data_IF_807885787362
#
_entry.id   IF_807885787362
#
_cell.length_a   1.000
_cell.length_b   1.000
_cell.length_c   1.000
_cell.angle_alpha   90.00
_cell.angle_beta   90.00
_cell.angle_gamma   90.00
#
_symmetry.space_group_name_H-M   'P 1'
#
loop_
_entity.id
_entity.type
_entity.pdbx_description
1 polymer ?
#
# COMPACT_ATOMS: atom_id res chain seq x y z
N UNK A 1 0.21 -0.52 -2.69
CA UNK A 1 1.23 -0.44 -2.66
C UNK A 1 1.71 0.57 -1.95
N UNK A 2 2.94 0.02 -0.99
CA UNK A 2 3.93 0.52 0.10
C UNK A 2 5.05 1.07 -0.70
N UNK A 3 5.62 2.26 -0.16
CA UNK A 3 6.87 2.71 -0.88
C UNK A 3 7.88 1.35 -0.72
N UNK A 4 8.29 0.34 0.61
CA UNK A 4 8.96 -0.72 0.85
C UNK A 4 9.02 -1.56 -0.61
N UNK A 5 7.31 -1.86 -0.79
CA UNK A 5 7.22 -2.95 -1.62
C UNK A 5 7.72 -2.20 -3.02
N UNK A 6 7.66 -1.11 -3.27
CA UNK A 6 7.66 -0.55 -4.69
C UNK A 6 9.56 -0.59 -4.63
N UNK A 7 10.06 0.23 -3.70
CA UNK A 7 11.35 -0.37 -3.70
C UNK A 7 12.45 -1.43 -3.81
N UNK A 8 11.73 -2.61 -3.30
CA UNK A 8 12.15 -4.00 -3.22
C UNK A 8 11.69 -4.63 -5.02
N UNK A 9 10.17 -4.35 -5.22
CA UNK A 9 10.24 -4.85 -6.77
C UNK A 9 10.88 -4.11 -8.02
N UNK A 10 11.43 -2.66 -7.57
CA UNK A 10 12.33 -1.89 -8.89
C UNK A 10 13.62 -2.18 -8.54
N UNK A 11 14.52 -2.45 -7.30
CA UNK A 11 15.61 -3.68 -6.98
C UNK A 11 15.86 -4.73 -7.29
N UNK A 12 14.47 -5.68 -7.16
CA UNK A 12 14.65 -6.78 -7.71
C UNK A 12 14.58 -7.36 -8.76
N UNK A 13 13.22 -6.18 -10.07
CA UNK A 13 13.64 -6.88 -11.41
C UNK A 13 13.55 -5.60 -12.11
N UNK A 14 14.20 -4.64 -11.53
CA UNK A 14 14.75 -3.67 -12.69
C UNK A 14 16.50 -3.30 -12.08
N UNK A 15 16.62 -4.22 -11.21
CA UNK A 15 18.14 -3.53 -10.97
C UNK A 15 18.01 -1.89 -10.26
N UNK A 16 17.49 -1.43 -10.17
CA UNK A 16 17.36 0.05 -9.32
C UNK A 16 17.56 -0.12 -7.99
N UNK A 17 18.93 1.25 -7.72
CA UNK A 17 19.39 1.19 -6.23
C UNK A 17 18.10 1.54 -5.44
N UNK A 18 17.50 1.13 -4.32
CA UNK A 18 16.78 1.68 -3.30
C UNK A 18 16.98 3.08 -3.20
N UNK A 19 18.27 3.79 -3.32
CA UNK A 19 18.47 4.93 -3.46
C UNK A 19 17.80 5.97 -4.08
N UNK A 20 17.93 5.51 -4.85
CA UNK A 20 17.46 5.83 -6.30
C UNK A 20 15.64 6.43 -6.29
N UNK A 21 15.17 4.93 -6.25
CA UNK A 21 13.66 4.97 -5.57
C UNK A 21 13.04 5.58 -4.33
N UNK A 22 13.91 5.45 -3.71
CA UNK A 22 13.62 6.50 -2.54
C UNK A 22 13.54 7.89 -2.83
N UNK A 23 14.46 8.50 -3.61
CA UNK A 23 14.62 9.85 -3.57
C UNK A 23 13.29 10.61 -4.66
N UNK A 24 13.16 9.58 -5.80
CA UNK A 24 11.70 10.00 -6.88
C UNK A 24 10.85 9.75 -5.80
N UNK A 25 10.52 9.27 -5.16
CA UNK A 25 9.36 8.66 -4.34
C UNK A 25 8.85 9.43 -3.46
N UNK A 26 9.74 10.39 -2.66
CA UNK A 26 10.01 11.78 -1.93
C UNK A 26 8.80 12.88 -2.62
N UNK A 27 10.00 12.81 -3.95
CA UNK A 27 9.87 14.11 -5.22
C UNK A 27 8.42 13.79 -5.32
N UNK A 28 8.32 13.15 -5.66
CA UNK A 28 6.81 12.83 -6.14
C UNK A 28 5.35 12.88 -5.03
N UNK A 29 5.95 12.48 -3.74
CA UNK A 29 4.92 12.25 -2.77
C UNK A 29 4.78 14.03 -2.13
N UNK A 30 5.61 14.83 -2.41
CA UNK A 30 6.00 16.57 -2.73
C UNK A 30 4.91 17.05 -3.69
N UNK A 31 5.88 16.79 -4.74
CA UNK A 31 4.59 17.24 -5.67
C UNK A 31 2.86 17.18 -5.79
N UNK A 32 3.11 15.47 -5.55
CA UNK A 32 1.65 14.91 -5.58
C UNK A 32 0.80 14.58 -4.21
N UNK A 33 1.26 15.82 -3.85
CA UNK A 33 0.28 15.43 -2.09
C UNK A 33 -1.27 14.75 -2.04
N UNK A 34 -1.95 15.67 -2.65
CA UNK A 34 -2.81 15.56 -3.00
C UNK A 34 -3.63 14.09 -3.04
N UNK A 35 -2.90 13.54 -4.37
CA UNK A 35 -2.88 12.66 -4.59
C UNK A 35 -2.66 11.35 -3.62
N UNK A 36 -1.48 11.65 -2.90
CA UNK A 36 -1.41 10.48 -1.77
C UNK A 36 -2.05 10.34 -0.95
N UNK A 37 -2.41 11.57 -0.38
CA UNK A 37 -3.44 11.76 1.12
C UNK A 37 -4.54 11.00 0.47
N UNK A 38 -5.29 11.05 -1.04
CA UNK A 38 -6.36 10.64 -1.33
C UNK A 38 -6.35 8.86 -1.48
N UNK A 39 -5.10 9.08 -2.01
CA UNK A 39 -4.28 7.08 -2.21
C UNK A 39 -4.70 6.46 -0.67
N UNK A 40 -4.04 7.09 -0.21
CA UNK A 40 -3.73 6.77 1.07
C UNK A 40 -5.12 5.93 1.95
N UNK A 41 -5.86 7.34 2.01
CA UNK A 41 -7.36 7.57 2.80
C UNK A 41 -7.74 5.63 2.09
N UNK A 42 -8.01 5.83 0.60
CA UNK A 42 -8.52 4.76 0.00
C UNK A 42 -8.09 3.59 0.55
N UNK A 43 -6.96 3.51 0.58
CA UNK A 43 -6.33 2.25 1.41
C UNK A 43 -6.52 1.57 2.72
N UNK A 44 -7.02 2.20 3.21
CA UNK A 44 -7.13 2.60 4.76
C UNK A 44 -8.26 1.74 4.81
N UNK A 45 -9.85 2.53 4.35
CA UNK A 45 -10.97 2.38 4.27
C UNK A 45 -10.61 1.11 3.18
N UNK A 46 -10.29 0.41 2.55
CA UNK A 46 -10.24 -1.17 1.64
C UNK A 46 -9.80 -2.02 3.23
N UNK A 47 -8.38 -1.67 4.03
CA UNK A 47 -8.21 -2.34 4.50
C UNK A 47 -9.27 -2.88 5.92
N UNK A 48 -9.77 -1.86 5.69
CA UNK A 48 -11.06 -1.76 6.90
C UNK A 48 -11.98 -2.46 6.74
N UNK A 49 -12.60 -2.61 5.64
CA UNK A 49 -13.83 -3.32 5.19
C UNK A 49 -13.26 -4.81 4.82
N UNK A 50 -12.05 -5.03 4.50
CA UNK A 50 -11.53 -6.01 4.01
C UNK A 50 -11.04 -7.05 5.54
N UNK A 51 -11.32 -6.36 7.04
CA UNK A 51 -10.91 -6.84 8.40
C UNK A 51 -12.30 -6.39 8.60
N UNK A 52 -13.90 -6.18 8.62
CA UNK A 52 -15.47 -6.20 8.65
C UNK A 52 -15.26 -7.72 8.12
N UNK A 53 -15.23 -7.97 6.96
CA UNK A 53 -15.47 -8.79 5.85
C UNK A 53 -14.90 -10.13 6.35
N UNK A 54 -13.88 -10.02 6.43
CA UNK A 54 -12.99 -11.43 7.84
C UNK A 54 -13.54 -12.12 8.80
N UNK A 55 -13.73 -10.96 9.47
CA UNK A 55 -14.53 -11.26 11.25
C UNK A 55 -15.69 -12.18 10.65
N UNK A 56 -16.44 -11.02 9.78
CA UNK A 56 -17.76 -11.96 9.19
C UNK A 56 -18.05 -13.45 9.35
N UNK A 57 -17.08 -13.73 8.18
CA UNK A 57 -16.82 -15.27 7.79
C UNK A 57 -16.28 -15.86 8.54
N UNK A 58 -15.38 -15.38 9.16
CA UNK A 58 -14.60 -16.36 10.61
C UNK A 58 -16.02 -16.78 11.23
N UNK A 59 -17.11 -16.09 11.38
CA UNK A 59 -17.95 -16.44 12.34
C UNK A 59 -18.55 -17.09 12.35
N UNK A 60 -19.24 -17.09 10.90
CA UNK A 60 -19.87 -18.10 10.23
C UNK A 60 -19.53 -19.31 10.20
N UNK A 61 -18.15 -19.63 9.60
CA UNK A 61 -17.13 -20.94 10.20
C UNK A 61 -17.30 -21.53 11.10
N UNK A 62 -17.64 -20.90 12.15
CA UNK A 62 -17.54 -21.26 13.45
C UNK A 62 -18.75 -21.51 13.89
N UNK A 63 -19.64 -21.10 13.14
CA UNK A 63 -21.11 -21.80 13.60
C UNK A 63 -21.45 -23.62 12.78
N UNK A 64 -21.01 -24.06 12.28
CA UNK A 64 -21.19 -25.39 11.20
C UNK A 64 -20.34 -26.42 12.79
#
# INVERSE_FOLDING_TARGET
MNKEECMEALSKHADIKPVITSTVWKELEKENKDFFDAYAQRRDEKESRQRIHKMRLDSDTNSK
#
